data_IF_402763415626
#
_entry.id   IF_402763415626
#
_cell.length_a   1.000
_cell.length_b   1.000
_cell.length_c   1.000
_cell.angle_alpha   90.00
_cell.angle_beta   90.00
_cell.angle_gamma   90.00
#
_symmetry.space_group_name_H-M   'P 1'
#
loop_
_entity.id
_entity.type
_entity.pdbx_description
1 polymer ?
#
# COMPACT_ATOMS: atom_id res chain seq x y z
N UNK A 1 -9.58 8.34 4.03
CA UNK A 1 -8.83 8.36 3.20
C UNK A 1 -9.04 9.20 1.69
N UNK A 2 -10.39 9.05 1.13
CA UNK A 2 -10.55 9.16 -0.45
C UNK A 2 -10.16 10.83 -0.80
N UNK A 3 -10.35 11.54 0.52
CA UNK A 3 -10.48 12.99 -0.01
C UNK A 3 -8.98 13.05 -0.20
N UNK A 4 -7.81 12.62 -0.30
CA UNK A 4 -6.35 12.82 -0.85
C UNK A 4 -6.37 12.39 -2.52
N UNK A 5 -7.24 11.79 -3.49
CA UNK A 5 -7.55 11.25 -4.20
C UNK A 5 -7.84 12.39 -5.59
N UNK A 6 -7.99 12.59 -6.17
CA UNK A 6 -8.31 13.02 -7.30
C UNK A 6 -9.14 11.82 -7.57
N UNK A 7 -10.43 11.96 -8.86
CA UNK A 7 -11.17 10.79 -9.21
C UNK A 7 -11.62 11.06 -10.71
N UNK A 8 -11.26 10.56 -11.82
CA UNK A 8 -10.25 9.13 -11.45
C UNK A 8 -8.91 9.13 -11.14
N UNK A 9 -8.51 8.58 -10.27
CA UNK A 9 -6.82 8.20 -10.40
C UNK A 9 -6.48 7.05 -11.29
N UNK A 10 -5.41 7.10 -12.31
CA UNK A 10 -4.49 5.99 -12.92
C UNK A 10 -3.55 5.13 -12.26
N UNK A 11 -4.05 4.02 -12.04
CA UNK A 11 -2.70 3.38 -11.56
C UNK A 11 -2.88 1.92 -12.25
N UNK A 12 -1.34 1.79 -12.74
CA UNK A 12 -0.97 0.84 -13.62
C UNK A 12 -1.94 0.99 -14.49
N UNK A 13 -1.95 2.35 -15.38
CA UNK A 13 -2.33 3.17 -16.67
C UNK A 13 -4.24 2.60 -16.80
N UNK A 14 -5.07 2.12 -15.49
CA UNK A 14 -6.15 2.00 -15.82
C UNK A 14 -6.60 3.18 -14.90
N UNK A 15 -7.90 3.96 -15.32
CA UNK A 15 -8.30 4.76 -13.98
C UNK A 15 -9.11 3.57 -12.92
N UNK A 16 -9.40 4.27 -11.54
CA UNK A 16 -10.03 3.59 -10.77
C UNK A 16 -10.70 4.87 -10.05
N UNK A 17 -11.42 5.05 -9.18
CA UNK A 17 -12.25 5.69 -8.00
C UNK A 17 -11.58 5.49 -6.87
N UNK A 18 -11.63 6.67 -6.35
CA UNK A 18 -11.03 6.69 -4.99
C UNK A 18 -11.44 5.65 -3.91
N UNK A 19 -12.42 4.70 -4.04
CA UNK A 19 -13.27 4.14 -3.08
C UNK A 19 -12.63 2.92 -3.68
N UNK A 20 -12.49 2.30 -5.35
CA UNK A 20 -11.70 1.21 -5.02
C UNK A 20 -9.97 1.36 -4.91
N UNK A 21 -9.55 2.30 -4.81
CA UNK A 21 -8.38 2.58 -4.64
C UNK A 21 -7.74 2.03 -2.79
N UNK A 22 -9.03 2.83 -2.30
CA UNK A 22 -9.17 2.47 -0.64
C UNK A 22 -9.21 1.27 -0.19
N UNK A 23 -10.39 0.43 -0.93
CA UNK A 23 -11.04 -0.81 -0.35
C UNK A 23 -9.41 -2.01 -0.85
N UNK A 24 -8.33 -1.55 -1.80
CA UNK A 24 -7.92 -2.54 -1.71
C UNK A 24 -6.66 -2.80 -0.84
N UNK A 25 -6.64 -1.97 0.04
CA UNK A 25 -6.11 -2.03 1.44
C UNK A 25 -6.84 -2.81 2.61
N UNK A 26 -7.72 -2.76 2.84
CA UNK A 26 -8.46 -3.41 3.53
C UNK A 26 -8.04 -5.00 3.94
N UNK A 27 -7.49 -5.81 2.63
CA UNK A 27 -6.90 -7.20 3.37
C UNK A 27 -5.65 -7.15 3.96
N UNK A 28 -4.95 -5.93 3.14
CA UNK A 28 -3.58 -5.98 3.89
C UNK A 28 -2.97 -5.27 5.02
N UNK A 29 -3.82 -4.40 5.64
CA UNK A 29 -3.70 -3.61 6.77
C UNK A 29 -4.59 -5.13 8.10
N UNK A 30 -5.76 -5.86 7.67
CA UNK A 30 -6.29 -6.76 8.70
C UNK A 30 -5.34 -7.77 8.75
N UNK A 31 -4.35 -8.32 7.44
CA UNK A 31 -3.54 -9.31 8.07
C UNK A 31 -2.48 -9.18 8.25
N UNK A 32 -1.70 -7.44 8.40
CA UNK A 32 -0.25 -7.01 9.14
C UNK A 32 -0.91 -5.94 9.77
N UNK A 33 -1.31 -6.69 10.98
CA UNK A 33 -1.62 -4.83 11.95
C UNK A 33 -0.86 -3.88 11.83
N UNK A 34 0.65 -4.19 12.22
CA UNK A 34 1.78 -3.80 12.42
C UNK A 34 2.31 -3.73 11.04
N UNK A 35 1.95 -2.88 9.90
CA UNK A 35 2.35 -2.72 8.94
C UNK A 35 2.66 -1.68 8.77
N UNK A 36 3.96 -1.22 8.66
CA UNK A 36 4.91 0.20 8.23
C UNK A 36 5.19 0.58 6.93
N UNK A 37 5.49 1.54 6.38
CA UNK A 37 5.98 2.06 5.86
C UNK A 37 7.09 3.08 6.02
N UNK A 38 8.30 3.16 5.20
CA UNK A 38 9.27 3.78 5.79
C UNK A 38 9.69 4.57 4.17
N UNK A 39 9.71 5.56 4.09
CA UNK A 39 10.43 6.49 2.92
C UNK A 39 11.44 6.35 2.71
N UNK A 40 12.65 5.30 1.56
CA UNK A 40 13.94 5.70 1.88
C UNK A 40 14.71 6.68 0.78
N UNK A 41 13.47 7.35 -0.33
CA UNK A 41 13.87 8.12 -1.24
C UNK A 41 12.64 8.81 -1.89
N UNK A 42 13.00 10.50 -1.88
CA UNK A 42 11.73 10.99 -2.43
C UNK A 42 12.21 11.97 -3.45
N UNK A 43 12.18 11.85 -4.52
CA UNK A 43 12.37 12.96 -5.51
C UNK A 43 10.92 13.37 -5.84
N UNK A 44 10.71 14.95 -6.19
CA UNK A 44 9.91 15.86 -6.53
C UNK A 44 10.28 16.67 -7.35
N UNK A 45 10.03 16.46 -8.62
CA UNK A 45 9.90 17.40 -9.97
C UNK A 45 8.97 17.29 -11.05
N UNK A 46 8.82 19.12 -11.52
CA UNK A 46 7.79 19.17 -12.16
C UNK A 46 6.38 18.68 -11.98
N UNK A 47 5.86 18.47 -10.58
CA UNK A 47 4.79 17.82 -10.60
C UNK A 47 4.65 16.24 -10.50
N UNK A 48 5.36 15.86 -10.20
CA UNK A 48 6.12 13.97 -10.37
C UNK A 48 6.29 14.06 -9.09
N UNK A 49 5.99 12.96 -8.55
CA UNK A 49 6.94 12.50 -7.08
C UNK A 49 6.61 10.52 -7.36
N UNK A 50 8.28 10.66 -6.76
CA UNK A 50 8.76 9.22 -7.50
C UNK A 50 8.85 8.65 -5.64
N UNK A 51 8.72 7.74 -5.23
CA UNK A 51 9.20 7.19 -4.41
C UNK A 51 9.54 5.30 -3.80
N UNK A 52 10.67 5.36 -3.23
CA UNK A 52 11.47 4.64 -2.63
C UNK A 52 11.02 4.19 -1.57
N UNK A 53 9.94 3.47 -1.00
CA UNK A 53 9.70 3.01 0.04
C UNK A 53 10.31 1.41 0.58
N UNK A 54 10.86 1.30 1.66
CA UNK A 54 10.91 0.00 2.30
C UNK A 54 9.55 -0.36 3.47
N UNK A 55 8.98 -1.45 3.41
CA UNK A 55 7.74 -2.05 4.17
C UNK A 55 8.03 -3.50 4.82
N UNK A 56 7.58 -3.11 6.03
CA UNK A 56 7.72 -4.23 7.08
C UNK A 56 6.31 -4.57 7.68
N UNK A 57 5.84 -5.78 8.06
CA UNK A 57 5.01 -6.04 8.65
C UNK A 57 5.22 -7.87 9.21
N UNK A 58 4.21 -8.03 10.52
CA UNK A 58 3.81 -9.37 10.95
C UNK A 58 3.11 -9.99 10.33
N UNK A 59 2.96 -11.29 9.24
CA UNK A 59 1.98 -11.82 9.14
C UNK A 59 1.12 -12.70 10.08
N UNK A 60 -0.48 -11.93 10.77
CA UNK A 60 -1.05 -12.38 11.69
C UNK A 60 -2.60 -12.53 11.87
N UNK A 61 -3.01 -11.85 10.20
CA UNK A 61 -4.28 -12.47 9.62
C UNK A 61 -4.22 -13.50 8.20
N UNK A 62 -5.37 -13.57 7.18
CA UNK A 62 -5.00 -14.74 6.59
C UNK A 62 -4.51 -13.20 5.05
N UNK A 63 -3.97 -13.54 4.28
CA UNK A 63 -3.50 -12.54 2.90
C UNK A 63 -3.24 -13.82 2.11
N UNK A 64 -4.10 -12.87 0.94
CA UNK A 64 -4.01 -13.90 -0.42
C UNK A 64 -3.74 -15.30 -0.57
N UNK A 65 -5.40 -15.72 0.02
CA UNK A 65 -5.12 -17.22 0.40
C UNK A 65 -4.15 -17.49 1.17
N UNK A 66 -3.06 -17.16 1.61
CA UNK A 66 -2.05 -18.15 2.77
C UNK A 66 -2.43 -17.77 3.99
N UNK A 67 -2.59 -18.66 5.19
CA UNK A 67 -2.36 -18.33 6.06
C UNK A 67 -1.38 -17.76 7.21
N UNK A 68 -2.02 -17.09 8.84
CA UNK A 68 -1.39 -16.81 8.97
C UNK A 68 0.38 -17.16 9.66
N UNK A 69 1.49 -16.98 8.98
CA UNK A 69 2.71 -17.40 9.62
C UNK A 69 3.35 -17.20 10.78
N UNK A 70 2.48 -16.09 10.96
CA UNK A 70 3.82 -15.23 12.88
C UNK A 70 5.02 -15.24 12.11
N UNK A 71 5.69 -14.84 10.92
CA UNK A 71 7.05 -14.31 10.54
C UNK A 71 6.65 -12.66 10.37
N UNK A 72 7.86 -12.15 9.92
CA UNK A 72 8.56 -10.77 9.77
C UNK A 72 8.53 -10.78 8.37
N UNK A 73 8.08 -9.46 7.45
CA UNK A 73 7.93 -9.69 6.21
C UNK A 73 8.89 -8.43 6.57
N UNK A 74 10.13 -8.30 5.11
CA UNK A 74 10.66 -6.72 4.73
C UNK A 74 10.63 -6.79 3.27
N UNK A 75 9.98 -6.02 2.74
CA UNK A 75 10.38 -5.11 1.13
C UNK A 75 11.18 -3.91 1.17
N UNK A 76 11.54 -3.98 0.00
CA UNK A 76 12.37 -2.82 -0.78
C UNK A 76 11.92 -2.42 -2.52
#
# INVERSE_FOLDING_TARGET
MEAYYTSPININDKPWSPSEVTAQFKPLVAAFPDWHWTIRHLTIENGYMALHLSVTGTHQGEFQGIQPTGRRVTTS
#
